data_IF_671218019919
#
_entry.id   IF_671218019919
#
_cell.length_a   1.000
_cell.length_b   1.000
_cell.length_c   1.000
_cell.angle_alpha   90.00
_cell.angle_beta   90.00
_cell.angle_gamma   90.00
#
_symmetry.space_group_name_H-M   'P 1'
#
loop_
_entity.id
_entity.type
_entity.pdbx_description
1 polymer ?
#
# COMPACT_ATOMS: atom_id res chain seq x y z
N UNK A 1 22.35 -4.89 44.89
CA UNK A 1 22.40 -5.90 43.54
C UNK A 1 20.88 -6.16 43.25
N UNK A 2 20.06 -5.68 42.46
CA UNK A 2 20.04 -5.34 41.39
C UNK A 2 19.48 -6.62 40.42
N UNK A 3 18.75 -6.55 39.43
CA UNK A 3 18.37 -5.72 38.25
C UNK A 3 16.91 -6.49 37.74
N UNK A 4 15.98 -5.55 38.61
CA UNK A 4 14.03 -5.67 37.97
C UNK A 4 13.85 -3.97 36.86
N UNK A 5 14.54 -3.29 37.04
CA UNK A 5 13.78 -1.89 36.66
C UNK A 5 14.24 -1.64 35.45
N UNK A 6 14.39 -1.52 34.35
CA UNK A 6 15.06 -1.26 33.19
C UNK A 6 14.26 -1.45 31.37
N UNK A 7 13.41 -2.36 31.63
CA UNK A 7 12.78 -2.76 30.21
C UNK A 7 11.19 -1.94 29.95
N UNK A 8 11.03 -0.97 31.00
CA UNK A 8 9.60 -0.56 30.35
C UNK A 8 9.40 0.33 29.79
N UNK A 9 10.42 1.07 29.64
CA UNK A 9 10.61 2.47 28.65
C UNK A 9 9.69 3.10 27.73
N UNK A 10 9.89 2.04 26.57
CA UNK A 10 9.38 2.11 25.57
C UNK A 10 8.75 1.20 24.32
N UNK A 11 7.18 1.57 24.48
CA UNK A 11 6.49 0.24 23.89
C UNK A 11 7.38 -0.38 22.52
N UNK A 12 7.45 -1.73 22.68
CA UNK A 12 7.89 -2.71 22.16
C UNK A 12 8.44 -2.55 20.56
N UNK A 13 7.12 -1.92 19.83
CA UNK A 13 6.55 -0.92 18.71
C UNK A 13 7.55 -0.34 18.52
N UNK A 14 8.05 0.60 19.10
CA UNK A 14 9.05 1.64 19.16
C UNK A 14 10.18 1.11 18.67
N UNK A 15 10.94 -0.35 19.30
CA UNK A 15 12.15 -0.67 18.94
C UNK A 15 12.25 -1.22 18.31
N UNK A 16 11.33 -1.91 17.20
CA UNK A 16 11.55 -2.20 15.79
C UNK A 16 12.30 -0.91 15.06
N UNK A 17 13.32 -1.53 14.19
CA UNK A 17 14.18 -1.18 13.36
C UNK A 17 12.85 -0.66 11.98
N UNK A 18 13.17 0.36 10.90
CA UNK A 18 12.16 1.10 10.46
C UNK A 18 12.30 -0.18 9.42
N UNK A 19 13.00 -0.73 9.06
CA UNK A 19 13.23 -1.91 8.15
C UNK A 19 12.29 -3.32 8.46
N UNK A 20 11.77 -3.48 9.88
CA UNK A 20 11.33 -4.31 10.33
C UNK A 20 9.57 -4.38 10.09
N UNK A 21 9.19 -2.69 9.90
CA UNK A 21 7.91 -2.02 10.26
C UNK A 21 7.80 -2.01 8.50
N UNK A 22 8.38 -1.86 7.76
CA UNK A 22 8.16 -1.55 6.16
C UNK A 22 7.75 -3.06 5.69
N UNK A 23 8.61 -4.01 6.03
CA UNK A 23 8.62 -5.96 5.91
C UNK A 23 7.29 -6.16 6.77
N UNK A 24 7.17 -5.69 7.36
CA UNK A 24 5.60 -5.68 8.42
C UNK A 24 4.03 -5.73 7.32
N UNK A 25 4.43 -3.95 6.94
CA UNK A 25 3.43 -3.50 6.01
C UNK A 25 3.43 -3.87 4.62
N UNK A 26 4.33 -4.43 4.19
CA UNK A 26 4.87 -4.84 3.13
C UNK A 26 3.99 -6.27 2.98
N UNK A 27 4.33 -7.15 3.34
CA UNK A 27 4.05 -8.58 3.95
C UNK A 27 2.60 -8.25 3.69
N UNK A 28 1.66 -7.14 4.85
CA UNK A 28 0.20 -7.43 4.72
C UNK A 28 -0.30 -6.81 3.80
N UNK A 29 0.36 -5.48 3.05
CA UNK A 29 -0.16 -5.54 1.19
C UNK A 29 -0.42 -6.22 0.84
N UNK A 30 0.84 -7.49 0.23
CA UNK A 30 1.21 -8.19 -0.76
C UNK A 30 -0.08 -9.18 -0.12
N UNK A 31 -0.29 -9.66 0.95
CA UNK A 31 -1.82 -10.81 1.35
C UNK A 31 -2.98 -10.13 1.58
N UNK A 32 -2.88 -9.41 1.91
CA UNK A 32 -4.16 -8.77 1.08
C UNK A 32 -4.70 -8.63 -0.29
N UNK A 33 -3.34 -8.92 -1.49
CA UNK A 33 -3.98 -9.04 -2.53
C UNK A 33 -3.91 -10.81 -3.10
N UNK A 34 -3.41 -11.49 -2.46
CA UNK A 34 -3.38 -13.03 -2.68
C UNK A 34 -4.63 -13.44 -2.16
N UNK A 35 -5.14 -13.12 -0.80
CA UNK A 35 -6.10 -13.59 -0.42
C UNK A 35 -7.73 -13.60 -1.12
N UNK A 36 -7.38 -12.22 -1.83
CA UNK A 36 -8.54 -11.50 -2.85
C UNK A 36 -8.64 -12.34 -4.14
N UNK A 37 -7.68 -12.46 -4.82
CA UNK A 37 -7.84 -13.30 -6.32
C UNK A 37 -8.09 -14.98 -6.20
N UNK A 38 -7.26 -15.21 -5.12
CA UNK A 38 -7.24 -16.56 -5.51
C UNK A 38 -9.01 -17.47 -4.81
N UNK A 39 -9.12 -16.92 -3.59
CA UNK A 39 -11.13 -17.22 -3.17
C UNK A 39 -12.00 -16.82 -3.79
N UNK A 40 -11.89 -15.62 -4.87
CA UNK A 40 -13.36 -15.52 -5.19
C UNK A 40 -13.56 -15.88 -6.74
N UNK A 41 -14.20 -16.50 -6.94
CA UNK A 41 -14.92 -16.93 -8.33
C UNK A 41 -16.01 -15.73 -8.77
N UNK A 42 -15.96 -14.39 -8.33
CA UNK A 42 -16.71 -13.24 -8.88
C UNK A 42 -15.69 -12.08 -8.25
N UNK A 43 -15.98 -10.90 -8.86
CA UNK A 43 -14.97 -9.50 -8.42
C UNK A 43 -16.00 -9.49 -7.02
N UNK A 44 -15.76 -9.28 -6.18
CA UNK A 44 -16.62 -8.46 -5.16
C UNK A 44 -17.18 -7.83 -5.41
N UNK A 45 -18.30 -6.89 -4.41
CA UNK A 45 -19.08 -5.75 -4.73
C UNK A 45 -18.12 -4.27 -4.53
N UNK A 46 -16.85 -4.77 -3.24
CA UNK A 46 -16.29 -3.81 -3.46
C UNK A 46 -15.37 -4.32 -3.49
N UNK A 47 -14.20 -3.69 -4.37
CA UNK A 47 -12.59 -3.73 -4.29
C UNK A 47 -11.59 -3.50 -3.24
N UNK A 48 -10.71 -3.95 -2.86
CA UNK A 48 -9.90 -4.55 -1.39
C UNK A 48 -8.95 -3.56 -1.33
N UNK A 49 -9.52 -2.38 -2.05
CA UNK A 49 -8.58 -1.03 -1.78
C UNK A 49 -7.92 -0.79 -0.51
N UNK A 50 -6.45 -1.39 -0.14
CA UNK A 50 -5.62 -0.54 0.37
C UNK A 50 -6.31 -0.74 1.81
N UNK A 51 -6.83 -2.16 2.20
CA UNK A 51 -6.80 -2.53 4.14
C UNK A 51 -5.43 -2.32 5.09
N UNK A 52 -4.45 -2.32 3.90
CA UNK A 52 -2.87 -2.10 4.54
C UNK A 52 -2.73 -0.91 5.23
N UNK A 53 -4.07 0.03 4.75
CA UNK A 53 -4.08 1.60 5.03
C UNK A 53 -4.13 1.76 6.73
N UNK A 54 -4.46 0.47 6.96
CA UNK A 54 -5.35 0.77 8.65
C UNK A 54 -4.20 0.70 9.49
N UNK A 55 -3.06 -0.24 8.96
CA UNK A 55 -1.29 -0.40 9.60
C UNK A 55 -1.10 1.34 9.97
N UNK A 56 -1.40 2.36 9.70
CA UNK A 56 -1.03 3.62 9.34
C UNK A 56 -1.77 4.41 10.75
N UNK A 57 -3.00 3.98 11.54
CA UNK A 57 -3.53 3.98 12.36
C UNK A 57 -3.35 3.56 13.68
N UNK A 58 -2.25 2.68 13.62
CA UNK A 58 -1.37 2.12 14.91
C UNK A 58 -0.82 3.05 16.01
N UNK A 59 0.35 4.03 15.33
CA UNK A 59 0.71 5.15 15.71
C UNK A 59 1.53 6.19 14.52
N UNK A 60 2.09 7.19 15.28
CA UNK A 60 2.42 7.95 14.11
C UNK A 60 3.65 7.71 13.41
N UNK A 61 4.57 7.11 14.12
CA UNK A 61 5.66 6.30 13.46
C UNK A 61 5.22 5.42 12.08
N UNK A 62 4.09 4.20 12.22
CA UNK A 62 3.82 3.69 11.37
C UNK A 62 3.05 4.57 10.04
N UNK A 63 2.46 5.25 10.53
CA UNK A 63 1.75 6.27 9.56
C UNK A 63 3.04 7.39 9.13
N UNK A 64 3.63 7.35 9.39
CA UNK A 64 4.92 8.47 8.92
C UNK A 64 6.13 7.60 7.66
N UNK A 65 6.39 6.02 8.50
CA UNK A 65 6.92 5.30 7.57
C UNK A 65 6.55 4.97 6.77
N UNK A 66 4.82 4.61 6.41
CA UNK A 66 3.86 4.06 5.34
C UNK A 66 3.95 5.52 4.56
N UNK A 67 3.71 6.17 4.76
CA UNK A 67 3.63 7.69 4.06
C UNK A 67 4.86 8.26 2.88
N UNK A 68 6.33 7.63 3.46
CA UNK A 68 7.63 7.90 3.09
C UNK A 68 8.03 6.89 2.37
N UNK A 69 7.39 5.67 2.17
CA UNK A 69 7.90 4.54 1.77
C UNK A 69 7.29 4.57 0.12
N UNK A 70 7.76 4.67 -1.08
CA UNK A 70 7.21 4.98 -1.98
C UNK A 70 6.85 3.21 -2.21
N UNK A 71 7.64 2.00 -2.49
CA UNK A 71 7.63 0.95 -2.51
C UNK A 71 6.18 0.30 -2.13
N UNK A 72 5.44 1.08 -0.95
CA UNK A 72 3.67 0.24 -0.37
C UNK A 72 2.96 0.76 -1.10
N UNK A 73 3.14 2.33 -2.20
CA UNK A 73 2.28 2.58 -2.97
C UNK A 73 2.35 2.27 -4.40
N UNK A 74 3.27 0.64 -5.06
CA UNK A 74 3.24 0.76 -6.09
C UNK A 74 2.47 0.07 -6.79
N UNK A 75 1.59 -0.84 -6.17
CA UNK A 75 0.80 -1.84 -6.46
C UNK A 75 -0.67 -0.69 -6.90
N UNK A 76 -0.85 -0.32 -8.01
CA UNK A 76 -2.23 0.45 -7.98
C UNK A 76 -3.21 -0.34 -8.65
N UNK A 77 -4.60 -0.32 -7.59
CA UNK A 77 -5.95 -0.78 -8.55
C UNK A 77 -6.42 0.43 -8.83
N UNK A 78 -6.21 0.72 -10.34
CA UNK A 78 -7.40 1.26 -11.13
C UNK A 78 -9.20 1.36 -10.97
N UNK A 79 -9.57 1.94 -10.38
CA UNK A 79 -11.05 2.07 -9.49
C UNK A 79 -11.55 3.43 -10.56
N UNK A 80 -12.96 3.40 -10.03
CA UNK A 80 -13.75 5.24 -10.42
C UNK A 80 -12.83 5.90 -9.81
N UNK A 81 -12.47 6.05 -8.33
CA UNK A 81 -11.42 7.15 -7.88
C UNK A 81 -10.41 7.18 -8.38
N UNK A 82 -10.17 8.40 -9.19
CA UNK A 82 -9.17 9.34 -9.77
C UNK A 82 -8.16 9.67 -8.81
N UNK A 83 -8.56 10.12 -7.73
CA UNK A 83 -8.08 10.95 -7.12
C UNK A 83 -7.11 9.64 -5.66
N UNK A 84 -8.06 8.79 -5.79
CA UNK A 84 -7.17 7.94 -5.28
C UNK A 84 -5.88 7.38 -6.02
N UNK A 85 -6.09 7.36 -7.33
CA UNK A 85 -5.22 6.89 -8.25
C UNK A 85 -3.88 8.03 -8.34
N UNK A 86 -4.61 8.74 -8.35
CA UNK A 86 -3.14 10.31 -8.17
C UNK A 86 -2.34 10.14 -6.48
N UNK A 87 -3.40 10.05 -5.80
CA UNK A 87 -2.51 9.78 -4.20
C UNK A 87 -1.21 8.38 -4.76
N UNK A 88 -1.80 7.25 -5.50
CA UNK A 88 -0.91 6.44 -5.85
C UNK A 88 0.33 6.39 -6.25
N UNK A 89 0.00 7.31 -7.24
CA UNK A 89 0.74 8.10 -8.37
C UNK A 89 2.40 8.85 -7.76
N UNK A 90 1.68 9.78 -6.60
CA UNK A 90 2.32 10.49 -5.84
C UNK A 90 3.27 10.38 -4.67
N UNK A 91 2.43 8.77 -4.40
CA UNK A 91 2.94 8.16 -3.66
C UNK A 91 4.08 7.67 -3.93
N UNK A 92 3.65 6.74 -4.70
CA UNK A 92 4.98 5.96 -5.20
C UNK A 92 5.94 6.30 -5.87
N UNK A 93 6.20 7.95 -6.24
CA UNK A 93 7.21 8.29 -6.85
C UNK A 93 8.58 8.94 -5.96
N UNK A 94 9.61 8.06 -6.83
CA UNK A 94 10.10 7.98 -7.92
C UNK A 94 9.78 6.22 -8.22
N UNK A 95 9.52 5.25 -7.49
CA UNK A 95 9.61 3.48 -7.76
C UNK A 95 8.22 3.54 -8.98
N UNK A 96 8.92 2.36 -9.57
CA UNK A 96 8.12 1.53 -10.46
C UNK A 96 6.82 0.99 -9.96
N UNK A 97 5.89 1.25 -10.93
CA UNK A 97 4.20 1.04 -10.70
C UNK A 97 3.81 -0.36 -11.17
N UNK A 98 3.25 -0.91 -10.70
CA UNK A 98 2.46 -2.24 -11.24
C UNK A 98 0.30 -1.80 -11.33
N UNK A 99 0.27 -1.35 -12.60
CA UNK A 99 -1.01 -1.31 -12.55
C UNK A 99 -2.44 -2.68 -12.59
N UNK A 100 -3.48 -2.59 -12.10
CA UNK A 100 -4.19 -3.66 -11.92
C UNK A 100 -5.76 -3.09 -12.62
N UNK A 101 -6.14 -2.86 -13.57
CA UNK A 101 -7.62 -2.12 -14.25
C UNK A 101 -8.82 -3.45 -12.91
N UNK A 102 -9.44 -2.58 -12.37
CA UNK A 102 -10.91 -3.12 -11.73
C UNK A 102 -11.85 -3.30 -12.97
N UNK A 103 -12.84 -4.38 -12.64
CA UNK A 103 -13.94 -3.64 -13.62
C UNK A 103 -14.92 -2.25 -13.70
N UNK A 104 -15.34 -1.95 -13.99
CA UNK A 104 -15.82 -1.72 -15.47
C UNK A 104 -14.63 -1.68 -16.90
N UNK A 105 -14.41 -2.24 -17.42
CA UNK A 105 -13.40 -1.71 -18.58
C UNK A 105 -13.60 -0.28 -18.75
N UNK A 106 -14.84 0.48 -18.60
CA UNK A 106 -14.54 1.96 -18.99
C UNK A 106 -13.51 2.66 -18.07
N UNK A 107 -13.26 2.23 -17.10
CA UNK A 107 -11.81 2.68 -15.70
C UNK A 107 -10.65 3.14 -16.60
N UNK A 108 -10.51 2.45 -17.55
CA UNK A 108 -8.97 2.19 -19.13
C UNK A 108 -9.27 3.50 -19.29
N UNK A 109 -10.34 4.02 -20.22
CA UNK A 109 -10.17 5.85 -20.98
C UNK A 109 -10.20 6.56 -19.73
N UNK A 110 -10.69 6.76 -19.02
CA UNK A 110 -10.83 7.62 -18.15
C UNK A 110 -9.45 7.51 -17.18
N UNK A 111 -8.54 6.85 -16.63
CA UNK A 111 -6.93 6.74 -15.79
C UNK A 111 -6.10 7.03 -17.18
N UNK A 112 -6.23 6.61 -18.30
CA UNK A 112 -5.01 6.50 -19.20
C UNK A 112 -4.38 7.50 -19.63
N UNK A 113 -5.18 8.98 -19.39
CA UNK A 113 -4.41 9.73 -19.63
C UNK A 113 -3.38 10.58 -18.47
N UNK A 114 -3.62 9.88 -17.37
CA UNK A 114 -3.14 10.12 -15.88
C UNK A 114 -2.34 8.99 -16.07
N UNK A 115 -2.16 7.75 -16.44
CA UNK A 115 -1.24 6.68 -16.58
C UNK A 115 -0.29 6.96 -17.49
N UNK A 116 0.19 7.57 -19.05
CA UNK A 116 0.67 7.71 -20.01
C UNK A 116 1.25 8.61 -19.56
N UNK A 117 1.32 9.62 -18.47
CA UNK A 117 1.90 10.70 -17.80
C UNK A 117 3.00 10.18 -17.29
N UNK A 118 3.12 8.82 -16.25
CA UNK A 118 3.75 8.38 -15.81
C UNK A 118 4.40 6.90 -16.81
N UNK A 119 4.02 6.55 -18.08
CA UNK A 119 4.59 5.67 -18.25
C UNK A 119 6.02 4.88 -18.18
N UNK A 120 6.71 5.84 -18.50
CA UNK A 120 8.26 5.31 -18.09
C UNK A 120 8.15 4.71 -16.57
N UNK A 121 7.59 4.59 -15.71
CA UNK A 121 7.68 4.41 -14.71
C UNK A 121 6.66 2.68 -14.70
N UNK A 122 5.80 2.88 -15.70
CA UNK A 122 4.69 1.07 -15.75
C UNK A 122 5.85 -0.08 -16.17
N UNK A 123 5.59 -0.73 -14.53
CA UNK A 123 6.63 -2.01 -14.78
C UNK A 123 5.54 -3.23 -15.18
N UNK A 124 4.56 -3.11 -15.13
CA UNK A 124 3.34 -4.44 -15.44
C UNK A 124 1.81 -4.00 -15.59
N UNK A 125 1.25 -4.02 -16.23
CA UNK A 125 -0.42 -3.97 -16.48
C UNK A 125 -1.27 -5.10 -16.36
#
# INVERSE_FOLDING_TARGET
MSARTALNGVPPIHALPVELIVSIIHHYAQSDFSVFYAYHDSPPREPPIMNWVALMLVCRRWRNIALNTPRLWRLIHVTADLDLLRLHLARSAPATIDVCFMPPATLVNDAMPILLTEAHRIRTI
#
